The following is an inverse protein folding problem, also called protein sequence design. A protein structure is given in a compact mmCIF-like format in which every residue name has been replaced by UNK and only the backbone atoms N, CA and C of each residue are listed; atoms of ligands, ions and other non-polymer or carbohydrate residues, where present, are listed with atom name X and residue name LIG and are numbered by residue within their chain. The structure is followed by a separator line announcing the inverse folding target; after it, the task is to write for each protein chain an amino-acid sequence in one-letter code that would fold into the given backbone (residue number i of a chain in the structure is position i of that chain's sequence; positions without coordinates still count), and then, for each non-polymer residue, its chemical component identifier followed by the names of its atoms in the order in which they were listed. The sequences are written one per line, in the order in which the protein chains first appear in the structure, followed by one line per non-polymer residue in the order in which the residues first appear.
data_IF_844336067323
#
_entry.id   IF_844336067323
#
_cell.length_a   1.000
_cell.length_b   1.000
_cell.length_c   1.000
_cell.angle_alpha   90.00
_cell.angle_beta   90.00
_cell.angle_gamma   90.00
#
_symmetry.space_group_name_H-M   'P 1'
#
loop_
_entity.id
_entity.type
_entity.pdbx_description
1 polymer ?
#
# COMPACT_ATOMS: atom_id res chain seq x y z
N UNK A 1 10.12 6.81 17.52
CA UNK A 1 11.13 5.97 16.48
C UNK A 1 12.44 5.56 16.30
N UNK A 2 13.28 6.76 16.89
CA UNK A 2 15.01 6.80 17.16
C UNK A 2 15.21 5.82 17.89
N UNK A 3 14.52 5.29 18.98
CA UNK A 3 15.22 4.07 20.14
C UNK A 3 15.03 2.91 19.60
N UNK A 4 13.32 2.86 19.16
CA UNK A 4 12.43 1.77 19.38
C UNK A 4 13.20 1.18 18.43
N UNK A 5 13.23 1.42 17.36
CA UNK A 5 13.56 0.96 15.74
C UNK A 5 15.06 0.58 16.00
N UNK A 6 16.09 0.92 16.78
CA UNK A 6 17.45 0.65 16.66
C UNK A 6 17.75 0.03 17.64
N UNK A 7 17.08 -0.55 18.99
CA UNK A 7 17.78 -1.07 19.68
C UNK A 7 18.00 -2.79 19.89
N UNK A 8 17.33 -3.62 18.96
CA UNK A 8 17.74 -5.42 18.76
C UNK A 8 18.76 -4.73 18.14
N UNK A 9 19.22 -4.04 17.17
CA UNK A 9 20.53 -3.94 16.20
C UNK A 9 21.44 -3.56 17.45
N UNK A 10 21.38 -2.53 17.92
CA UNK A 10 22.19 -1.72 19.23
C UNK A 10 22.56 -2.53 19.94
N UNK A 11 22.01 -3.57 20.82
CA UNK A 11 22.15 -4.54 21.27
C UNK A 11 22.57 -6.18 20.88
N UNK A 12 22.96 -5.99 19.52
CA UNK A 12 23.64 -7.57 18.38
C UNK A 12 22.43 -8.05 18.59
N UNK A 13 21.34 -8.01 18.76
CA UNK A 13 20.66 -9.09 18.70
C UNK A 13 19.70 -9.45 20.12
N UNK A 14 20.47 -9.09 20.94
CA UNK A 14 20.33 -9.54 22.25
C UNK A 14 18.88 -9.17 23.25
N UNK A 15 18.48 -7.70 22.41
CA UNK A 15 16.87 -7.42 23.16
C UNK A 15 16.36 -7.45 21.96
N UNK A 16 15.15 -8.58 21.92
CA UNK A 16 14.26 -7.94 21.07
C UNK A 16 12.90 -7.36 21.26
N UNK A 17 12.17 -6.58 19.91
CA UNK A 17 11.59 -5.52 20.59
C UNK A 17 9.93 -5.71 19.81
N UNK A 18 9.53 -6.76 20.98
CA UNK A 18 8.21 -7.04 20.25
C UNK A 18 6.77 -6.10 20.55
N UNK A 19 7.07 -5.21 19.61
CA UNK A 19 6.19 -4.14 20.55
C UNK A 19 5.11 -3.65 18.88
N UNK A 20 3.48 -3.65 18.95
CA UNK A 20 3.00 -3.43 18.25
C UNK A 20 2.63 -2.28 18.52
N UNK A 21 2.63 -1.43 17.48
CA UNK A 21 1.68 -0.07 17.38
C UNK A 21 0.32 0.04 16.60
N UNK A 22 -0.55 0.37 17.33
CA UNK A 22 -1.82 0.69 16.45
C UNK A 22 -2.03 1.66 15.69
N UNK A 23 -2.10 2.17 14.54
CA UNK A 23 -2.13 3.35 14.16
C UNK A 23 -3.63 3.24 13.19
N UNK A 24 -4.51 4.27 13.43
CA UNK A 24 -5.59 4.40 12.77
C UNK A 24 -5.46 5.61 11.95
N UNK A 25 -5.18 5.67 10.63
CA UNK A 25 -5.13 6.54 9.55
C UNK A 25 -5.71 6.43 8.36
N UNK A 26 -5.61 7.20 7.39
CA UNK A 26 -6.19 7.89 6.42
C UNK A 26 -7.79 8.44 6.41
N UNK A 27 -8.39 8.93 5.37
CA UNK A 27 -9.34 9.72 5.13
C UNK A 27 -10.68 9.09 4.80
N UNK A 28 -11.86 9.46 4.48
CA UNK A 28 -12.68 8.52 4.31
C UNK A 28 -13.87 9.12 5.41
N UNK A 29 -13.16 9.84 6.19
CA UNK A 29 -14.19 10.18 7.64
C UNK A 29 -14.83 11.57 8.24
N UNK A 30 -14.02 12.63 7.72
CA UNK A 30 -13.93 13.89 7.79
C UNK A 30 -13.37 14.33 8.62
N UNK A 31 -12.51 13.87 9.20
CA UNK A 31 -11.70 14.45 10.76
C UNK A 31 -10.32 14.87 10.40
N UNK A 32 -10.41 15.76 9.59
CA UNK A 32 -9.34 16.53 8.76
C UNK A 32 -7.62 16.37 9.17
N UNK A 33 -6.95 16.94 9.30
CA UNK A 33 -5.62 16.65 9.19
C UNK A 33 -5.37 16.19 10.63
N UNK A 34 -5.57 15.97 11.46
CA UNK A 34 -5.98 15.43 13.22
C UNK A 34 -5.87 14.30 13.44
N UNK A 35 -6.68 13.55 11.97
CA UNK A 35 -7.14 11.80 12.03
C UNK A 35 -7.33 11.30 10.89
N UNK A 36 -7.12 12.30 9.91
CA UNK A 36 -7.31 11.45 8.33
C UNK A 36 -5.83 11.29 7.38
N UNK A 37 -4.69 11.91 7.84
CA UNK A 37 -3.63 11.97 7.11
C UNK A 37 -3.11 10.60 7.06
N UNK A 38 -2.38 10.23 6.50
CA UNK A 38 -1.21 8.92 5.66
C UNK A 38 -0.37 9.12 6.05
N UNK A 39 0.29 8.49 7.32
CA UNK A 39 2.00 9.39 7.61
C UNK A 39 2.90 7.75 7.39
N UNK A 40 2.60 7.10 6.54
CA UNK A 40 3.04 5.83 6.19
C UNK A 40 4.98 5.80 6.14
N UNK A 41 4.75 7.34 5.09
CA UNK A 41 6.20 7.48 4.56
C UNK A 41 7.36 7.86 5.77
N UNK A 42 7.36 8.37 6.46
CA UNK A 42 7.54 8.76 7.63
C UNK A 42 8.28 7.74 8.66
N UNK A 43 7.52 6.32 9.00
CA UNK A 43 8.07 5.52 9.31
C UNK A 43 8.74 4.36 8.60
N UNK A 44 8.27 3.69 7.71
CA UNK A 44 8.71 3.01 6.61
C UNK A 44 9.93 3.63 6.17
N UNK A 45 10.58 4.87 6.33
CA UNK A 45 12.12 5.70 6.05
C UNK A 45 12.60 5.12 7.35
N UNK A 46 12.20 4.88 8.71
CA UNK A 46 12.95 4.26 9.54
C UNK A 46 13.19 2.98 9.72
N UNK A 47 14.71 2.67 9.33
CA UNK A 47 15.46 1.37 9.47
C UNK A 47 14.95 0.55 10.69
N UNK A 48 14.65 -0.56 10.93
CA UNK A 48 14.17 -1.54 11.83
C UNK A 48 12.92 -1.55 12.67
N UNK A 49 12.02 -0.44 11.89
CA UNK A 49 10.66 -0.59 11.61
C UNK A 49 9.68 -1.41 11.34
N UNK A 50 8.93 -2.27 11.44
CA UNK A 50 7.99 -2.68 10.31
C UNK A 50 6.55 -2.07 10.23
N UNK A 51 6.13 -2.13 8.86
CA UNK A 51 5.03 -1.07 9.01
C UNK A 51 4.77 -1.87 7.53
N UNK A 52 3.06 -1.93 8.44
CA UNK A 52 2.21 -2.60 7.66
C UNK A 52 0.67 -2.12 7.64
N UNK A 53 -0.10 -2.63 6.98
CA UNK A 53 -1.95 -2.17 6.92
C UNK A 53 -2.76 -3.01 6.10
N UNK A 54 -3.84 -3.71 6.76
CA UNK A 54 -4.62 -4.49 5.99
C UNK A 54 -5.79 -3.80 5.00
N UNK A 55 -5.89 -4.58 4.05
CA UNK A 55 -7.17 -4.00 3.51
C UNK A 55 -8.43 -4.87 3.50
N UNK A 56 -8.47 -6.20 4.02
CA UNK A 56 -9.87 -6.81 4.16
C UNK A 56 -9.74 -7.11 5.53
N UNK A 57 -10.87 -7.60 5.72
CA UNK A 57 -10.89 -8.52 7.54
C UNK A 57 -9.93 -9.70 7.38
N UNK A 58 -9.84 -10.38 6.54
CA UNK A 58 -9.16 -11.90 6.82
C UNK A 58 -7.16 -11.06 6.95
N UNK A 59 -6.97 -10.22 6.26
CA UNK A 59 -5.67 -9.89 6.44
C UNK A 59 -5.53 -8.91 7.82
N UNK A 60 -6.59 -7.75 8.17
CA UNK A 60 -6.53 -7.58 9.59
C UNK A 60 -6.55 -8.87 10.57
N UNK A 61 -7.41 -10.20 10.80
CA UNK A 61 -7.52 -10.71 11.52
C UNK A 61 -5.86 -11.44 11.61
N UNK A 62 -5.39 -11.94 10.27
CA UNK A 62 -3.89 -12.44 10.74
C UNK A 62 -2.66 -12.09 10.84
N UNK A 63 -2.94 -10.82 9.89
CA UNK A 63 -1.82 -9.84 9.88
C UNK A 63 -1.26 -9.31 11.50
N UNK A 64 -2.28 -8.93 12.18
CA UNK A 64 -2.87 -8.61 13.53
C UNK A 64 -1.84 -9.63 14.60
N UNK A 65 -2.11 -11.19 14.37
CA UNK A 65 -1.27 -11.71 15.03
C UNK A 65 0.27 -12.31 14.97
N UNK A 66 0.09 -12.24 13.61
CA UNK A 66 1.62 -12.28 12.86
C UNK A 66 2.39 -11.11 13.28
N UNK A 67 2.07 -9.58 13.71
CA UNK A 67 2.52 -8.94 14.12
C UNK A 67 2.78 -9.17 15.85
N UNK A 68 1.74 -9.28 16.51
CA UNK A 68 2.29 -9.87 17.80
C UNK A 68 3.40 -10.54 17.98
N UNK A 69 3.34 -11.59 16.96
CA UNK A 69 4.74 -12.51 17.43
C UNK A 69 5.67 -11.80 16.52
N UNK A 70 6.26 -10.73 16.15
CA UNK A 70 7.43 -10.56 15.23
C UNK A 70 8.20 -9.92 16.58
N UNK A 71 9.50 -10.46 16.30
CA UNK A 71 10.78 -9.97 17.59
C UNK A 71 10.46 -8.36 17.27
N UNK A 72 10.43 -7.74 15.91
CA UNK A 72 10.69 -6.51 15.35
C UNK A 72 9.85 -5.57 15.63
N UNK A 73 9.70 -4.89 16.19
CA UNK A 73 8.55 -3.34 16.33
C UNK A 73 7.92 -3.44 15.29
N UNK A 74 6.60 -3.38 15.12
CA UNK A 74 5.36 -3.23 14.14
C UNK A 74 4.41 -2.02 14.36
N UNK A 75 4.53 -1.32 13.24
CA UNK A 75 3.57 -0.43 13.05
C UNK A 75 2.34 -0.77 11.97
N UNK A 76 1.13 -0.99 12.95
CA UNK A 76 0.02 -1.44 12.41
C UNK A 76 -0.61 -0.57 12.07
N UNK A 77 -0.87 -0.16 10.65
CA UNK A 77 -1.43 0.81 9.88
C UNK A 77 -3.18 0.49 9.95
N UNK A 78 -4.03 1.04 10.64
CA UNK A 78 -5.45 0.46 10.18
C UNK A 78 -6.19 2.02 9.67
N UNK A 79 -6.96 1.49 8.53
CA UNK A 79 -7.28 2.46 7.10
C UNK A 79 -8.59 2.55 8.35
N UNK A 80 -9.14 3.72 8.53
CA UNK A 80 -10.25 3.85 9.62
C UNK A 80 -11.64 3.92 8.37
N UNK A 81 -11.61 4.58 7.17
CA UNK A 81 -13.07 3.78 6.61
C UNK A 81 -12.98 2.44 6.23
N UNK A 82 -12.35 1.35 6.38
CA UNK A 82 -12.35 0.27 6.43
C UNK A 82 -12.72 -0.59 7.62
N UNK A 83 -13.09 0.32 9.12
CA UNK A 83 -13.44 -0.58 10.28
C UNK A 83 -14.82 -1.08 10.49
N UNK A 84 -15.65 -0.76 9.17
CA UNK A 84 -16.90 -1.40 9.50
C UNK A 84 -17.15 -2.37 8.03
N UNK A 85 -16.07 -2.51 7.21
CA UNK A 85 -15.99 -3.87 6.31
C UNK A 85 -16.02 -4.91 6.57
N UNK A 86 -17.15 -6.03 6.53
CA UNK A 86 -17.19 -7.19 6.32
C UNK A 86 -16.92 -8.11 5.37
N UNK A 87 -15.98 -9.20 5.63
CA UNK A 87 -15.78 -9.86 4.66
C UNK A 87 -15.46 -11.15 5.14
N UNK A 88 -15.38 -12.20 4.51
CA UNK A 88 -15.09 -13.84 4.96
C UNK A 88 -13.97 -13.64 5.61
N UNK A 89 -13.57 -14.32 7.01
CA UNK A 89 -12.07 -14.90 7.59
C UNK A 89 -11.58 -16.35 7.63
N UNK A 90 -10.63 -16.72 6.78
CA UNK A 90 -10.40 -18.27 6.76
C UNK A 90 -9.82 -18.24 7.68
N UNK A 91 -10.11 -19.23 8.73
CA UNK A 91 -9.83 -19.66 9.95
C UNK A 91 -8.37 -21.27 9.61
N UNK A 92 -9.01 -21.63 8.51
CA UNK A 92 -8.16 -22.96 8.45
C UNK A 92 -6.84 -23.12 7.30
N UNK A 93 -7.23 -21.73 6.58
CA UNK A 93 -5.34 -21.79 5.82
C UNK A 93 -4.44 -20.96 6.62
N UNK A 94 -3.47 -21.45 6.38
CA UNK A 94 -2.24 -20.90 6.91
C UNK A 94 -2.24 -19.27 6.29
N UNK A 95 -2.13 -18.60 7.06
CA UNK A 95 -1.45 -17.06 6.55
C UNK A 95 -0.44 -16.63 5.71
N UNK A 96 -0.22 -16.12 4.78
CA UNK A 96 0.34 -15.68 4.26
C UNK A 96 1.03 -14.95 4.73
N UNK A 97 2.55 -14.28 4.78
CA UNK A 97 3.49 -14.09 5.41
C UNK A 97 3.34 -12.45 5.61
N UNK A 98 3.38 -11.90 6.67
CA UNK A 98 3.36 -10.64 7.09
C UNK A 98 3.47 -9.73 6.10
N UNK A 99 4.39 -9.78 5.52
CA UNK A 99 5.50 -9.07 4.72
C UNK A 99 5.50 -9.29 2.94
N UNK A 100 4.80 -10.07 2.85
CA UNK A 100 4.25 -10.87 1.49
C UNK A 100 3.09 -10.02 0.61
N UNK A 101 3.23 -9.28 -0.24
CA UNK A 101 2.27 -8.59 -1.30
C UNK A 101 1.62 -9.80 -1.91
N UNK A 102 -0.16 -9.26 -2.10
CA UNK A 102 -0.85 -10.19 -2.53
C UNK A 102 -1.46 -9.78 -3.95
N UNK A 103 -1.18 -10.96 -5.14
CA UNK A 103 -2.05 -10.14 -6.46
C UNK A 103 -3.65 -10.99 -6.14
N UNK A 104 -3.93 -9.51 -6.03
CA UNK A 104 -5.94 -9.80 -5.38
C UNK A 104 -6.13 -9.96 -7.02
N UNK A 105 -6.41 -9.52 -7.88
CA UNK A 105 -7.25 -8.94 -9.43
C UNK A 105 -6.19 -9.29 -10.32
N UNK A 106 -5.91 -10.94 -11.31
CA UNK A 106 -4.98 -10.88 -12.29
C UNK A 106 -5.11 -10.29 -13.91
N UNK A 107 -4.20 -9.90 -13.89
CA UNK A 107 -4.15 -9.05 -15.14
C UNK A 107 -3.39 -9.29 -16.29
N UNK A 108 -2.62 -8.04 -17.09
CA UNK A 108 -1.81 -8.45 -18.26
C UNK A 108 -1.84 -7.57 -18.80
N UNK A 109 -2.42 -5.89 -18.67
CA UNK A 109 -1.96 -4.75 -19.69
C UNK A 109 -1.48 -3.90 -18.60
N UNK A 110 -1.93 -3.93 -17.59
CA UNK A 110 -1.37 -2.70 -16.52
C UNK A 110 -1.30 -3.10 -14.86
N UNK A 111 -0.10 -2.94 -14.36
CA UNK A 111 -0.21 -3.11 -12.58
C UNK A 111 -0.54 -2.32 -11.95
N UNK A 112 -1.21 -2.46 -11.04
CA UNK A 112 -2.04 -1.64 -10.17
C UNK A 112 -1.36 -2.19 -8.37
N UNK A 113 -0.21 -1.23 -8.11
CA UNK A 113 0.81 -1.89 -7.04
C UNK A 113 -0.33 -0.27 -5.53
N UNK A 114 -0.44 -1.17 -4.63
CA UNK A 114 -1.13 -0.44 -3.73
C UNK A 114 -1.42 -0.79 -2.25
N UNK A 115 -2.11 -0.45 -1.37
CA UNK A 115 -2.30 -0.87 -0.14
C UNK A 115 -3.21 -0.12 1.01
N UNK A 116 -3.70 -1.28 1.95
CA UNK A 116 -4.55 -0.23 2.50
C UNK A 116 -5.80 0.11 2.19
N UNK A 117 -6.81 1.39 2.51
CA UNK A 117 -7.47 1.72 2.28
C UNK A 117 -7.98 1.88 0.30
N UNK A 118 -7.03 1.94 -0.40
CA UNK A 118 -6.91 2.28 -1.69
C UNK A 118 -7.02 1.00 -2.54
N UNK A 119 -6.87 -0.36 -1.94
CA UNK A 119 -6.79 -1.71 -2.84
C UNK A 119 -8.59 -1.84 -3.25
N UNK A 120 -9.87 -1.24 -2.21
CA UNK A 120 -10.89 -1.57 -2.43
C UNK A 120 -11.12 -0.73 -4.01
N UNK A 121 -10.44 0.54 -4.20
CA UNK A 121 -10.53 2.01 -5.15
C UNK A 121 -9.56 1.05 -6.16
N UNK A 122 -8.78 0.80 -6.35
CA UNK A 122 -7.76 -0.01 -7.51
C UNK A 122 -8.60 -1.54 -7.97
N UNK A 123 -9.39 -2.33 -7.19
CA UNK A 123 -10.28 -3.49 -7.76
C UNK A 123 -11.43 -2.69 -8.41
N UNK A 124 -12.43 -1.91 -7.88
CA UNK A 124 -13.25 -0.93 -8.73
C UNK A 124 -12.75 -0.88 -10.05
N UNK A 125 -11.39 -0.26 -10.20
CA UNK A 125 -11.05 0.63 -10.94
C UNK A 125 -10.65 -0.89 -12.09
N UNK A 126 -10.33 -1.56 -11.68
CA UNK A 126 -9.82 -3.01 -12.65
C UNK A 126 -11.09 -3.72 -13.29
N UNK A 127 -11.95 -3.51 -12.21
CA UNK A 127 -13.64 -3.86 -12.65
C UNK A 127 -14.10 -2.82 -14.00
N UNK A 128 -13.99 -1.30 -13.59
CA UNK A 128 -14.52 -0.61 -14.77
C UNK A 128 -13.75 -0.66 -15.69
N UNK A 129 -12.42 -1.13 -15.74
CA UNK A 129 -10.89 -0.98 -16.51
C UNK A 129 -11.64 -2.34 -17.52
N UNK A 130 -11.77 -3.63 -17.34
CA UNK A 130 -12.63 -4.54 -17.65
C UNK A 130 -13.68 -4.54 -19.14
N UNK A 131 -14.60 -3.67 -18.56
CA UNK A 131 -15.70 -3.13 -19.12
C UNK A 131 -15.14 -2.74 -20.81
N UNK A 132 -14.41 -2.20 -20.38
CA UNK A 132 -13.78 -1.50 -21.65
C UNK A 132 -12.51 -2.04 -22.13
N UNK A 133 -12.30 -3.53 -21.86
CA UNK A 133 -11.34 -4.51 -22.71
C UNK A 133 -9.61 -4.45 -22.02
N UNK A 134 -9.54 -3.35 -20.99
CA UNK A 134 -8.53 -3.37 -20.32
C UNK A 134 -8.32 -3.92 -19.30
N UNK A 135 -6.90 -5.23 -18.89
CA UNK A 135 -7.05 -6.07 -18.04
C UNK A 135 -5.90 -5.69 -17.20
N UNK A 136 -6.46 -4.70 -15.79
CA UNK A 136 -5.51 -4.44 -14.86
C UNK A 136 -5.15 -5.65 -13.87
N UNK A 137 -3.96 -6.02 -13.68
CA UNK A 137 -3.40 -6.25 -12.15
C UNK A 137 -2.79 -5.62 -11.03
N UNK A 138 -4.07 -6.49 -10.23
CA UNK A 138 -3.88 -5.76 -8.86
C UNK A 138 -3.31 -5.87 -7.24
N UNK A 139 -2.21 -5.48 -6.95
CA UNK A 139 -1.36 -6.19 -6.43
C UNK A 139 -1.85 -5.48 -4.75
N UNK A 140 -2.44 -6.23 -3.74
CA UNK A 140 -1.86 -5.00 -2.66
C UNK A 140 -0.64 -5.35 -1.73
N UNK A 141 0.50 -4.32 -1.34
CA UNK A 141 1.41 -4.46 -0.96
C UNK A 141 1.14 -5.27 0.42
N UNK A 142 0.50 -5.05 1.32
CA UNK A 142 0.07 -5.14 2.41
C UNK A 142 0.96 -4.46 3.73
N UNK A 143 2.24 -4.75 3.23
CA UNK A 143 2.98 -4.24 3.78
C UNK A 143 4.54 -2.87 3.26
N UNK A 144 4.62 -2.03 3.96
CA UNK A 144 5.64 -0.72 3.38
C UNK A 144 6.73 -0.94 4.01
N UNK A 145 6.76 -1.73 4.71
CA UNK A 145 8.58 -1.98 5.41
C UNK A 145 8.51 -2.94 6.26
N UNK A 146 9.32 -4.26 5.49
CA UNK A 146 10.23 -4.37 4.31
C UNK A 146 8.67 -3.95 3.10
N UNK A 147 8.78 -3.87 1.90
CA UNK A 147 8.13 -3.70 0.39
C UNK A 147 8.45 -4.66 -0.48
N UNK A 148 7.68 -5.81 -0.44
CA UNK A 148 7.97 -7.47 -1.39
C UNK A 148 8.31 -6.82 -3.04
N UNK A 149 8.74 -6.36 -3.18
CA UNK A 149 9.55 -5.91 -5.19
C UNK A 149 9.90 -7.31 -5.87
N UNK A 150 9.85 -8.23 -5.38
CA UNK A 150 9.64 -9.30 -5.98
C UNK A 150 8.30 -9.78 -6.46
N UNK A 151 7.35 -9.65 -5.99
CA UNK A 151 6.23 -9.47 -6.21
C UNK A 151 5.53 -8.34 -7.66
N UNK A 152 5.75 -7.44 -6.96
CA UNK A 152 6.14 -6.06 -7.85
C UNK A 152 6.31 -6.34 -9.53
N UNK A 153 7.94 -6.70 -9.71
CA UNK A 153 8.83 -7.03 -10.38
C UNK A 153 8.67 -8.07 -11.16
N UNK A 154 7.57 -9.05 -10.59
CA UNK A 154 7.80 -10.16 -11.64
C UNK A 154 5.89 -9.69 -12.54
N UNK A 155 5.35 -8.93 -11.57
CA UNK A 155 4.21 -8.20 -12.54
C UNK A 155 4.38 -7.29 -13.30
N UNK A 156 5.32 -6.59 -13.18
CA UNK A 156 6.06 -5.40 -14.06
C UNK A 156 6.24 -6.36 -15.58
N UNK A 157 7.24 -7.13 -15.51
CA UNK A 157 7.77 -8.37 -16.55
C UNK A 157 6.51 -8.72 -17.23
N UNK A 158 5.48 -9.10 -16.60
CA UNK A 158 4.16 -9.48 -17.66
C UNK A 158 3.36 -8.44 -18.13
N UNK A 159 3.24 -7.04 -17.00
CA UNK A 159 2.58 -6.35 -18.21
C UNK A 159 3.27 -4.48 -19.09
N UNK A 160 4.40 -4.82 -18.35
CA UNK A 160 5.09 -4.06 -19.03
C UNK A 160 4.82 -2.55 -18.48
N UNK A 161 4.13 -2.04 -17.47
CA UNK A 161 3.28 -0.53 -16.69
C UNK A 161 3.31 -0.63 -15.80
N UNK A 162 3.05 -0.12 -14.89
CA UNK A 162 3.07 -0.18 -13.67
C UNK A 162 2.69 1.52 -12.67
N UNK A 163 1.64 1.39 -12.26
CA UNK A 163 0.79 2.40 -11.81
C UNK A 163 1.42 2.12 -10.29
N UNK A 164 1.27 3.23 -9.21
CA UNK A 164 1.59 3.24 -7.35
C UNK A 164 0.17 3.99 -6.86
N UNK A 165 -0.68 3.30 -6.30
CA UNK A 165 -1.62 4.28 -5.80
C UNK A 165 -1.75 4.26 -4.34
N UNK A 166 -1.95 5.17 -3.63
CA UNK A 166 -1.83 5.34 -2.18
C UNK A 166 -2.97 6.47 -1.95
N UNK A 167 -3.32 7.04 -0.36
CA UNK A 167 -3.89 7.86 -0.27
C UNK A 167 -2.85 9.28 0.25
N UNK A 168 -1.92 8.91 0.50
CA UNK A 168 -0.88 10.01 1.08
C UNK A 168 -0.62 10.83 0.00
N UNK A 169 -0.08 11.78 -0.25
CA UNK A 169 0.26 12.70 -0.93
C UNK A 169 1.82 12.06 -1.70
N UNK A 170 1.89 12.39 -3.38
CA UNK A 170 3.02 11.91 -4.10
C UNK A 170 4.27 12.31 -3.80
N UNK A 171 4.63 13.29 -2.98
CA UNK A 171 5.98 14.05 -2.65
C UNK A 171 6.25 13.07 -1.19
N UNK A 172 7.25 12.28 -1.79
CA UNK A 172 8.65 11.48 -1.15
C UNK A 172 7.72 10.51 0.00
N UNK A 173 6.97 9.48 -1.11
CA UNK A 173 5.95 8.68 -0.98
C UNK A 173 6.54 7.34 -0.81
N UNK A 174 5.88 6.29 -0.16
CA UNK A 174 6.01 4.75 -1.02
C UNK A 174 6.29 4.55 -2.34
N UNK A 175 4.91 5.36 -2.89
CA UNK A 175 5.09 5.68 -4.59
C UNK A 175 6.29 5.73 -5.62
N UNK A 176 7.05 6.87 -4.23
CA UNK A 176 8.76 7.33 -4.92
C UNK A 176 9.51 6.09 -4.73
N UNK A 177 9.58 5.57 -3.76
CA UNK A 177 10.72 4.15 -3.75
C UNK A 177 10.49 3.24 -4.53
N UNK A 178 8.85 2.82 -4.91
CA UNK A 178 8.49 1.71 -5.53
C UNK A 178 9.00 2.14 -7.08
N UNK A 179 8.68 3.11 -7.68
CA UNK A 179 9.01 3.98 -8.48
C UNK A 179 10.55 3.89 -9.08
N UNK A 180 11.57 4.27 -8.14
CA UNK A 180 12.42 3.61 -8.54
C UNK A 180 12.90 2.56 -8.36
N UNK A 181 12.65 2.16 -7.37
CA UNK A 181 13.37 0.55 -7.49
C UNK A 181 12.64 -0.66 -8.65
N UNK A 182 12.01 -0.41 -9.10
CA UNK A 182 11.23 -0.90 -10.05
C UNK A 182 12.11 -0.45 -11.12
N UNK A 183 12.24 0.55 -11.33
CA UNK A 183 12.93 1.57 -12.76
C UNK A 183 14.21 0.95 -12.65
N UNK A 184 15.08 0.77 -11.62
CA UNK A 184 16.17 0.12 -11.16
C UNK A 184 16.12 -1.40 -11.94
N UNK A 185 15.21 -2.30 -11.13
CA UNK A 185 15.61 -3.86 -11.60
C UNK A 185 14.58 -4.25 -12.64
N UNK A 186 13.62 -3.28 -13.37
CA UNK A 186 13.04 -3.91 -14.52
C UNK A 186 12.99 -3.10 -15.50
N UNK A 187 14.15 -1.86 -15.96
CA UNK A 187 14.08 -0.77 -16.85
C UNK A 187 13.80 -1.22 -18.07
N UNK A 188 14.50 -2.57 -18.74
CA UNK A 188 13.89 -3.19 -19.96
C UNK A 188 12.76 -3.62 -20.27
N UNK A 189 12.25 -3.69 -19.18
CA UNK A 189 10.33 -4.68 -19.38
C UNK A 189 9.93 -3.58 -18.69
N UNK A 190 9.87 -2.24 -18.52
CA UNK A 190 9.18 -0.84 -18.55
C UNK A 190 8.37 -0.36 -20.06
N UNK A 191 7.45 -0.58 -20.66
CA UNK A 191 6.43 0.27 -21.85
C UNK A 191 6.62 1.87 -21.66
N UNK A 192 6.60 2.26 -20.20
CA UNK A 192 6.34 3.54 -20.16
C UNK A 192 6.90 4.13 -18.60
N UNK A 193 6.78 5.38 -18.33
CA UNK A 193 7.27 5.55 -16.86
C UNK A 193 6.01 5.32 -16.14
N UNK A 194 7.03 5.15 -14.49
CA UNK A 194 5.80 4.44 -13.31
C UNK A 194 5.10 5.68 -13.18
N UNK A 195 3.58 5.64 -13.18
CA UNK A 195 2.45 6.69 -13.19
C UNK A 195 2.46 6.25 -11.15
N UNK A 196 2.26 7.78 -11.07
CA UNK A 196 1.84 7.94 -9.49
C UNK A 196 0.23 8.26 -9.44
N UNK A 197 -0.49 7.29 -8.52
CA UNK A 197 -1.65 8.53 -7.82
C UNK A 197 -1.71 8.30 -6.58
N UNK A 198 -1.64 9.66 -5.98
CA UNK A 198 -2.04 9.69 -4.70
C UNK A 198 -2.85 10.78 -4.13
N UNK A 199 -2.79 11.53 -2.90
CA UNK A 199 -3.22 12.73 -2.57
C UNK A 199 -2.39 14.02 -2.98
N UNK A 200 -2.92 15.16 -3.30
CA UNK A 200 -2.81 16.44 -3.72
C UNK A 200 -1.27 16.73 -2.57
N UNK A 201 0.02 17.30 -2.99
CA UNK A 201 0.75 17.72 -2.36
C UNK A 201 0.23 19.53 -1.49
N UNK A 202 -0.73 19.24 -0.67
CA UNK A 202 -1.12 20.39 0.42
C UNK A 202 -1.44 19.47 1.76
N UNK A 203 -1.74 20.73 2.47
CA UNK A 203 -2.10 20.06 3.82
C UNK A 203 -3.65 19.42 3.37
N UNK A 204 -3.85 18.58 4.51
CA UNK A 204 -5.35 17.67 4.74
C UNK A 204 -6.28 18.72 4.52
N UNK A 205 -7.44 18.63 3.61
CA UNK A 205 -8.58 19.52 3.89
C UNK A 205 -9.38 19.57 4.41
N UNK A 206 -10.49 20.73 5.05
CA UNK A 206 -11.51 20.30 5.44
C UNK A 206 -12.26 19.41 5.04
N UNK A 207 -13.55 18.75 6.06
CA UNK A 207 -14.06 17.63 5.52
C UNK A 207 -15.11 18.08 4.49
N UNK A 208 -15.37 19.17 3.89
CA UNK A 208 -16.19 19.24 2.54
C UNK A 208 -15.21 19.07 1.41
N UNK A 209 -13.91 18.95 1.32
CA UNK A 209 -13.07 18.81 0.07
C UNK A 209 -12.23 17.52 0.57
N UNK A 210 -12.55 16.23 1.07
CA UNK A 210 -12.15 15.16 1.75
C UNK A 210 -12.29 14.18 -0.01
N UNK A 211 -13.37 14.47 -0.29
CA UNK A 211 -13.66 13.79 -1.29
C UNK A 211 -13.00 13.57 -2.42
N UNK A 212 -12.76 15.38 -2.58
CA UNK A 212 -11.68 15.81 -4.24
C UNK A 212 -10.16 15.40 -3.57
N UNK A 213 -9.89 15.50 -2.74
CA UNK A 213 -8.54 15.70 -2.17
C UNK A 213 -8.14 14.21 -2.07
N UNK A 214 -9.38 12.86 -1.70
CA UNK A 214 -8.85 11.57 -1.93
C UNK A 214 -8.88 10.80 -3.32
N UNK A 215 -7.82 9.97 -3.85
CA UNK A 215 -7.98 9.32 -4.66
C UNK A 215 -9.01 8.62 -4.58
N UNK A 216 -9.66 8.48 -6.29
CA UNK A 216 -10.73 7.28 -6.61
C UNK A 216 -10.05 6.66 -7.72
N UNK A 217 -11.55 6.22 -8.46
CA UNK A 217 -10.92 5.22 -9.69
C UNK A 217 -11.26 5.63 -10.78
N UNK A 218 -11.75 6.93 -10.57
CA UNK A 218 -11.76 7.51 -11.83
C UNK A 218 -10.35 8.12 -12.08
N UNK A 219 -9.27 8.96 -11.13
CA UNK A 219 -7.98 9.01 -11.35
C UNK A 219 -7.27 7.66 -11.51
N UNK A 220 -7.29 6.50 -10.66
CA UNK A 220 -6.41 5.56 -11.31
C UNK A 220 -6.98 5.28 -12.70
N UNK A 221 -8.50 5.50 -13.28
CA UNK A 221 -8.27 4.89 -14.64
C UNK A 221 -7.66 6.46 -16.37
N UNK A 222 -7.45 7.52 -15.17
CA UNK A 222 -7.32 8.60 -15.65
C UNK A 222 -5.79 8.17 -15.78
N UNK A 223 -5.43 7.53 -15.13
CA UNK A 223 -3.66 7.18 -15.19
C UNK A 223 -3.10 6.15 -15.86
N UNK A 224 -4.32 5.25 -16.04
CA UNK A 224 -4.44 3.83 -16.90
C UNK A 224 -4.25 4.25 -18.51
N UNK A 225 -5.33 5.36 -18.92
CA UNK A 225 -5.40 6.30 -20.21
C UNK A 225 -3.95 6.47 -20.06
N UNK A 226 -3.13 6.95 -19.39
CA UNK A 226 -1.91 7.44 -20.18
C UNK A 226 -1.04 6.97 -20.12
N UNK A 227 -0.96 6.03 -19.31
CA UNK A 227 -0.16 4.95 -19.11
C UNK A 227 0.02 4.24 -20.33
N UNK A 228 -1.06 3.90 -20.95
CA UNK A 228 -1.52 3.41 -22.47
C UNK A 228 -1.48 3.71 -23.64
N UNK A 229 -1.39 5.30 -22.95
CA UNK A 229 -1.12 5.74 -24.71
C UNK A 229 0.92 5.89 -24.81
N UNK A 230 1.90 5.58 -24.26
CA UNK A 230 2.91 5.52 -24.34
C UNK A 230 3.39 4.33 -25.70
#
# INVERSE_FOLDING_TARGET
TSQLARLQNRSEGFLEMPVVIRVPYGGGIGAVEHHSESPEAYFAHTPGLRVVSPSNPNDAYWMIQQAIKSSDPVLFFEPKRRYWQKGPVNLDEAPQGLHDARVLHEGKDVTIATYGPMVQVALQAAQIAAEEGTSLEVIDLRSMSPIDFGTIIASVVKTGRLIVAHEASTFVSISSEVAARVTEAAFYNLEAPVLRVGGFDVPYPPAKLEEVFLPDADRILEAVDRILAY
#
